data_IF_920125491941
#
_entry.id   IF_920125491941
#
_cell.length_a   1.000
_cell.length_b   1.000
_cell.length_c   1.000
_cell.angle_alpha   90.00
_cell.angle_beta   90.00
_cell.angle_gamma   90.00
#
_symmetry.space_group_name_H-M   'P 1'
#
loop_
_entity.id
_entity.type
_entity.pdbx_description
1 polymer ?
#
# COMPACT_ATOMS: atom_id res chain seq x y z
N UNK A 1 -13.65 2.31 32.17
CA UNK A 1 -14.32 1.04 31.44
C UNK A 1 -15.19 1.93 30.32
N UNK A 2 -16.69 2.55 30.91
CA UNK A 2 -17.47 3.18 30.43
C UNK A 2 -17.07 3.79 28.99
N UNK A 3 -16.09 5.04 29.17
CA UNK A 3 -15.58 5.48 27.87
C UNK A 3 -15.03 4.82 26.82
N UNK A 4 -14.20 3.51 27.61
CA UNK A 4 -13.98 2.89 26.21
C UNK A 4 -15.87 2.39 25.27
N UNK A 5 -16.18 1.73 26.19
CA UNK A 5 -17.62 1.42 25.44
C UNK A 5 -17.98 2.41 24.67
N UNK A 6 -18.37 3.98 25.05
CA UNK A 6 -18.84 4.11 24.47
C UNK A 6 -18.09 4.80 23.15
N UNK A 7 -16.65 5.02 23.21
CA UNK A 7 -15.94 4.71 21.55
C UNK A 7 -16.20 3.90 21.21
N UNK A 8 -16.55 2.82 21.47
CA UNK A 8 -16.77 1.66 20.46
C UNK A 8 -18.75 1.31 19.93
N UNK A 9 -19.38 2.33 20.71
CA UNK A 9 -20.47 2.02 20.28
C UNK A 9 -21.32 3.23 20.03
N UNK A 10 -21.11 4.62 20.34
CA UNK A 10 -21.65 6.09 19.61
C UNK A 10 -21.02 6.26 18.38
N UNK A 11 -19.90 5.45 17.95
CA UNK A 11 -19.10 5.84 16.29
C UNK A 11 -19.94 5.32 15.72
N UNK A 12 -20.82 4.40 15.87
CA UNK A 12 -21.68 3.91 14.39
C UNK A 12 -23.31 4.11 14.82
N UNK A 13 -23.40 5.11 13.17
CA UNK A 13 -24.70 5.32 13.31
C UNK A 13 -25.54 4.76 12.08
N UNK A 14 -26.86 4.94 12.06
CA UNK A 14 -27.60 4.53 10.70
C UNK A 14 -27.27 4.66 9.73
N UNK A 15 -26.36 5.78 9.28
CA UNK A 15 -26.00 6.12 8.07
C UNK A 15 -24.90 5.32 7.46
N UNK A 16 -24.02 5.14 8.77
CA UNK A 16 -22.54 3.57 8.41
C UNK A 16 -23.16 2.61 8.63
N UNK A 17 -24.76 2.10 8.51
CA UNK A 17 -25.13 0.31 7.87
C UNK A 17 -25.02 0.83 6.57
N UNK A 18 -24.52 -0.75 6.06
CA UNK A 18 -24.55 -1.04 4.68
C UNK A 18 -23.31 -0.22 4.00
N UNK A 19 -22.46 0.30 4.58
CA UNK A 19 -21.48 0.54 3.48
C UNK A 19 -20.63 -0.25 3.78
N UNK A 20 -19.44 -0.17 2.97
CA UNK A 20 -18.10 -1.51 3.06
C UNK A 20 -17.18 -0.44 2.52
N UNK A 21 -15.68 -0.31 2.99
CA UNK A 21 -14.30 0.25 3.19
C UNK A 21 -13.81 -1.11 2.81
N UNK A 22 -12.71 -0.93 1.84
CA UNK A 22 -12.51 -1.46 0.97
C UNK A 22 -10.46 -1.41 1.14
N UNK A 23 -9.68 -2.70 1.44
CA UNK A 23 -8.20 -1.98 1.61
C UNK A 23 -7.65 -3.30 1.05
N UNK A 24 -6.71 -3.02 -0.10
CA UNK A 24 -5.80 -3.49 -1.41
C UNK A 24 -4.53 -2.94 -1.10
N UNK A 25 -3.90 -4.53 -0.86
CA UNK A 25 -2.15 -4.02 -0.44
C UNK A 25 -1.99 -4.77 -2.23
N UNK A 26 -1.05 -3.88 -2.80
CA UNK A 26 -0.44 -4.20 -4.12
C UNK A 26 0.80 -4.33 -4.33
N UNK A 27 1.66 -5.44 -4.75
CA UNK A 27 2.98 -5.19 -5.17
C UNK A 27 2.97 -5.06 -6.66
N UNK A 28 4.67 -4.28 -6.86
CA UNK A 28 4.87 -3.75 -8.01
C UNK A 28 6.57 -3.94 -8.29
N UNK A 29 6.85 -4.55 -9.64
CA UNK A 29 7.91 -4.75 -10.23
C UNK A 29 8.40 -4.13 -11.34
N UNK A 30 9.85 -3.67 -12.02
CA UNK A 30 9.85 -3.01 -12.84
C UNK A 30 9.73 -3.89 -13.97
N UNK A 31 9.73 -3.00 -15.30
CA UNK A 31 9.11 -3.40 -16.23
C UNK A 31 10.03 -4.18 -17.34
N UNK A 32 11.17 -3.95 -16.94
CA UNK A 32 12.72 -4.67 -17.49
C UNK A 32 12.09 -6.69 -17.54
N UNK A 33 11.49 -6.71 -15.86
CA UNK A 33 10.78 -8.17 -15.57
C UNK A 33 10.03 -8.73 -16.73
N UNK A 34 9.04 -7.90 -17.65
CA UNK A 34 8.97 -8.78 -18.55
C UNK A 34 9.63 -9.07 -19.60
N UNK A 35 10.80 -8.57 -19.90
CA UNK A 35 12.07 -8.56 -21.05
C UNK A 35 12.57 -9.90 -20.74
N UNK A 36 13.27 -9.85 -19.34
CA UNK A 36 14.25 -11.04 -19.19
C UNK A 36 13.42 -12.15 -18.46
N UNK A 37 12.55 -12.21 -18.05
CA UNK A 37 11.60 -13.49 -17.04
C UNK A 37 12.37 -13.29 -15.41
N UNK A 38 13.12 -12.44 -15.50
CA UNK A 38 13.55 -12.39 -13.87
C UNK A 38 12.48 -11.03 -13.17
N UNK A 39 11.87 -11.25 -12.77
CA UNK A 39 11.23 -10.59 -11.73
C UNK A 39 11.65 -9.90 -10.60
N UNK A 40 12.30 -8.33 -10.89
CA UNK A 40 12.96 -7.59 -10.26
C UNK A 40 11.66 -6.73 -9.55
N UNK A 41 11.57 -6.58 -7.86
CA UNK A 41 10.44 -5.80 -7.17
C UNK A 41 11.92 -4.24 -7.34
N UNK A 42 10.22 -3.28 -7.72
CA UNK A 42 11.10 -1.69 -7.59
C UNK A 42 11.98 -1.83 -6.30
N UNK A 43 12.51 -0.64 -6.40
CA UNK A 43 13.85 0.32 -5.91
C UNK A 43 13.03 1.28 -4.85
N UNK A 44 13.20 1.51 -3.95
CA UNK A 44 12.52 2.66 -2.85
C UNK A 44 12.34 3.51 -3.75
N UNK A 45 13.33 4.42 -4.33
CA UNK A 45 13.44 5.58 -4.83
C UNK A 45 12.28 5.34 -6.15
N UNK A 46 11.98 3.73 -7.07
CA UNK A 46 10.66 4.25 -7.42
C UNK A 46 9.28 4.29 -7.00
N UNK A 47 9.34 3.89 -5.91
CA UNK A 47 8.26 3.42 -5.20
C UNK A 47 7.70 5.20 -4.44
N UNK A 48 8.60 5.68 -4.08
CA UNK A 48 8.23 7.13 -3.78
C UNK A 48 8.24 8.23 -5.48
N UNK A 49 8.87 7.53 -6.62
CA UNK A 49 8.36 8.28 -7.96
C UNK A 49 7.29 7.81 -8.39
N UNK A 50 6.56 6.72 -7.60
CA UNK A 50 4.95 7.05 -7.74
C UNK A 50 4.21 7.48 -6.84
N UNK A 51 4.16 7.52 -5.94
CA UNK A 51 3.47 9.02 -4.78
C UNK A 51 3.87 10.11 -5.56
N UNK A 52 4.60 10.74 -5.54
CA UNK A 52 5.34 12.05 -6.65
C UNK A 52 4.19 12.12 -8.03
N UNK A 53 4.17 11.07 -8.98
CA UNK A 53 3.58 10.93 -9.58
C UNK A 53 2.23 11.38 -9.41
N UNK A 54 1.66 10.74 -8.52
CA UNK A 54 0.21 10.86 -7.74
C UNK A 54 0.00 12.58 -7.48
N UNK A 55 0.71 12.82 -6.53
CA UNK A 55 0.78 14.23 -6.31
C UNK A 55 1.15 15.22 -7.71
N UNK A 56 1.74 14.86 -8.60
CA UNK A 56 2.25 15.91 -9.14
C UNK A 56 1.48 16.42 -10.22
N UNK A 57 0.76 14.82 -11.08
CA UNK A 57 0.07 14.52 -11.76
C UNK A 57 -1.84 14.62 -11.66
N UNK A 58 -2.25 13.67 -10.53
CA UNK A 58 -3.41 13.30 -10.04
C UNK A 58 -4.26 13.65 -9.14
N UNK A 59 -3.48 15.03 -8.74
CA UNK A 59 -4.04 15.97 -7.81
C UNK A 59 -3.98 15.10 -5.85
N UNK A 60 -3.20 14.33 -5.70
CA UNK A 60 -3.16 13.85 -4.52
C UNK A 60 -2.60 14.50 -3.54
N UNK A 61 -2.91 14.49 -1.89
CA UNK A 61 -1.71 15.77 -1.18
C UNK A 61 -0.95 14.24 -0.29
N UNK A 62 0.19 14.95 -0.11
CA UNK A 62 0.94 14.17 0.96
C UNK A 62 0.36 14.39 2.51
N UNK A 63 -0.49 13.62 3.42
CA UNK A 63 -1.05 13.16 4.14
C UNK A 63 0.10 13.13 5.41
N UNK A 64 1.14 12.03 5.17
CA UNK A 64 1.86 11.88 5.76
C UNK A 64 3.78 11.49 5.62
N UNK A 65 4.72 11.87 6.09
CA UNK A 65 5.76 11.27 5.83
C UNK A 65 6.35 11.08 7.07
N UNK A 66 7.68 9.71 6.97
CA UNK A 66 8.10 9.60 8.21
C UNK A 66 9.83 9.17 7.31
N UNK A 67 10.59 9.39 8.40
CA UNK A 67 12.14 9.31 7.35
C UNK A 67 12.39 9.78 6.18
N UNK A 68 12.16 11.01 5.56
CA UNK A 68 11.57 11.90 4.35
C UNK A 68 11.04 10.95 2.90
N UNK A 69 10.37 9.71 3.73
CA UNK A 69 9.93 8.67 2.72
C UNK A 69 8.18 9.37 2.54
N UNK A 70 7.42 9.52 1.53
CA UNK A 70 5.83 9.73 1.98
C UNK A 70 5.40 7.97 1.81
N UNK A 71 4.70 8.11 3.23
CA UNK A 71 4.04 7.36 3.69
C UNK A 71 2.67 7.16 3.70
N UNK A 72 1.58 7.88 3.28
CA UNK A 72 0.47 8.43 3.07
C UNK A 72 0.01 9.15 2.09
N UNK A 73 -0.86 9.29 1.13
CA UNK A 73 -1.23 10.15 -0.11
C UNK A 73 -2.89 10.38 0.60
N UNK A 74 -3.76 11.16 0.98
CA UNK A 74 -5.34 10.94 0.76
C UNK A 74 -5.35 12.48 -0.41
N UNK A 75 -6.34 11.72 -1.23
CA UNK A 75 -7.56 12.89 -1.86
C UNK A 75 -8.46 13.58 -1.57
N UNK A 76 -9.49 14.22 -2.11
CA UNK A 76 -10.41 15.47 -1.56
C UNK A 76 -11.26 14.74 -1.03
N UNK A 77 -11.45 13.44 -1.16
CA UNK A 77 -12.99 13.18 -0.62
C UNK A 77 -12.60 11.51 0.95
N UNK A 78 -11.16 11.61 0.86
CA UNK A 78 -10.39 10.69 2.34
C UNK A 78 -9.75 9.45 1.73
N UNK A 79 -10.41 9.28 0.53
CA UNK A 79 -9.56 7.58 0.09
C UNK A 79 -7.62 8.08 0.63
N UNK A 80 -7.38 6.84 0.30
CA UNK A 80 -5.99 6.90 1.01
C UNK A 80 -4.91 5.60 0.12
N UNK A 81 -3.70 6.09 -0.37
CA UNK A 81 -3.05 5.47 -1.05
C UNK A 81 -1.78 5.22 -0.01
N UNK A 82 -1.28 4.48 0.92
CA UNK A 82 -0.27 4.18 1.72
C UNK A 82 1.18 3.38 1.72
N UNK A 83 2.30 3.50 1.76
CA UNK A 83 3.29 3.09 1.90
C UNK A 83 3.79 1.77 3.00
N UNK A 84 3.43 0.45 2.70
CA UNK A 84 3.73 -0.15 3.51
C UNK A 84 5.10 -1.08 3.22
N UNK A 85 4.68 -1.82 4.67
CA UNK A 85 5.83 -3.05 5.14
C UNK A 85 7.02 -3.56 3.75
N UNK A 86 7.75 -3.13 3.43
CA UNK A 86 8.26 -3.71 1.74
C UNK A 86 8.11 -2.42 0.49
N UNK A 87 9.46 -2.15 0.45
CA UNK A 87 9.63 -1.07 -1.26
C UNK A 87 8.55 -1.42 -2.36
N UNK A 88 8.33 -2.77 -2.38
CA UNK A 88 7.06 -2.95 -3.69
C UNK A 88 6.23 -3.00 -2.93
N UNK A 89 5.66 -2.82 -1.93
CA UNK A 89 4.02 -2.67 -1.19
C UNK A 89 3.61 -1.16 -1.14
N UNK A 90 2.24 -1.05 -1.91
CA UNK A 90 1.66 -0.07 -1.76
C UNK A 90 -0.10 -0.46 -1.85
N UNK A 91 -0.61 0.11 -1.02
CA UNK A 91 -1.88 0.03 0.15
C UNK A 91 -2.84 1.00 -0.39
N UNK A 92 -3.69 0.43 -1.02
CA UNK A 92 -5.30 1.45 -1.48
C UNK A 92 -6.12 0.75 -0.41
N UNK A 93 -6.77 2.05 0.45
CA UNK A 93 -7.40 2.14 1.25
C UNK A 93 -8.67 3.30 0.56
N UNK A 94 -10.17 2.54 0.17
CA UNK A 94 -11.31 3.66 0.28
C UNK A 94 -12.08 3.74 1.66
N UNK A 95 -12.89 5.14 1.24
CA UNK A 95 -13.76 5.59 2.16
C UNK A 95 -14.82 4.55 2.12
N UNK A 96 -15.53 4.38 3.50
CA UNK A 96 -17.10 3.56 2.90
C UNK A 96 -17.83 3.76 1.84
N UNK A 97 -18.25 3.23 0.82
CA UNK A 97 -19.44 3.53 0.05
C UNK A 97 -20.06 2.54 -0.34
N UNK A 98 -21.66 2.46 -0.66
CA UNK A 98 -22.68 1.57 -0.72
C UNK A 98 -21.86 0.76 -1.81
N UNK A 99 -22.47 -0.81 -1.51
CA UNK A 99 -21.41 -1.49 -2.40
C UNK A 99 -21.96 -1.99 -3.71
N UNK A 100 -23.18 -1.26 -4.70
CA UNK A 100 -23.33 -0.79 -5.80
C UNK A 100 -22.17 0.07 -6.24
N UNK A 101 -21.92 0.93 -6.21
CA UNK A 101 -20.55 1.69 -6.16
C UNK A 101 -19.17 1.29 -5.80
N UNK A 102 -18.84 0.66 -4.52
CA UNK A 102 -17.35 0.35 -4.49
C UNK A 102 -16.09 -0.29 -5.90
N UNK A 103 -17.34 -1.37 -6.55
CA UNK A 103 -16.22 -1.76 -7.11
C UNK A 103 -15.69 -0.83 -8.45
N UNK A 104 -16.84 0.07 -9.16
CA UNK A 104 -16.42 1.01 -9.52
C UNK A 104 -15.20 2.20 -8.88
N UNK A 105 -15.28 2.16 -7.68
CA UNK A 105 -14.48 3.44 -7.32
C UNK A 105 -12.81 2.67 -6.62
N UNK A 106 -13.55 1.68 -6.41
CA UNK A 106 -11.81 0.37 -6.36
C UNK A 106 -11.04 0.43 -7.81
N UNK A 107 -11.66 0.22 -9.14
CA UNK A 107 -11.52 0.40 -10.36
C UNK A 107 -10.67 1.64 -10.83
N UNK A 108 -11.16 2.47 -10.44
CA UNK A 108 -10.79 3.89 -10.38
C UNK A 108 -9.36 4.30 -9.45
N UNK A 109 -9.22 3.68 -8.45
CA UNK A 109 -8.01 4.19 -7.70
C UNK A 109 -7.05 3.16 -8.17
N UNK A 110 -7.17 2.15 -8.57
CA UNK A 110 -6.17 1.07 -8.91
C UNK A 110 -5.90 1.37 -10.34
N UNK A 111 -6.88 1.84 -11.28
CA UNK A 111 -6.30 2.72 -12.23
C UNK A 111 -5.17 4.03 -11.94
N UNK A 112 -5.85 4.68 -11.35
CA UNK A 112 -4.62 5.94 -10.76
C UNK A 112 -2.87 5.54 -10.68
N UNK A 113 -3.34 4.73 -9.63
CA UNK A 113 -2.05 3.91 -9.33
C UNK A 113 -1.20 3.07 -10.26
N UNK A 114 -1.71 2.18 -11.16
CA UNK A 114 -0.87 1.92 -12.36
C UNK A 114 -1.00 2.59 -13.34
N UNK A 115 -1.60 3.73 -13.10
CA UNK A 115 -1.16 5.09 -13.99
C UNK A 115 0.43 5.68 -13.96
N UNK A 116 0.38 5.84 -12.37
CA UNK A 116 1.44 6.79 -11.78
C UNK A 116 2.85 5.99 -11.89
N UNK A 117 2.31 3.92 -11.45
CA UNK A 117 3.60 2.99 -11.43
C UNK A 117 4.36 3.16 -12.66
N UNK A 118 2.98 2.82 -14.16
CA UNK A 118 3.87 2.97 -15.54
C UNK A 118 4.17 4.65 -15.95
N UNK A 119 3.55 5.03 -15.69
CA UNK A 119 3.90 6.82 -16.05
C UNK A 119 5.18 7.43 -15.38
N UNK A 120 5.38 7.29 -13.83
CA UNK A 120 6.31 7.78 -13.34
C UNK A 120 7.48 6.51 -13.25
N UNK A 121 7.97 5.44 -13.00
CA UNK A 121 8.86 4.96 -12.80
C UNK A 121 8.90 3.63 -13.70
N UNK A 122 8.28 3.42 -14.93
CA UNK A 122 7.89 2.04 -15.74
C UNK A 122 8.15 0.92 -15.03
N UNK A 123 7.42 0.98 -13.94
CA UNK A 123 6.47 -0.12 -12.88
C UNK A 123 5.23 -0.72 -13.35
N UNK A 124 5.16 -2.23 -13.52
CA UNK A 124 3.80 -2.68 -13.22
C UNK A 124 2.82 -3.35 -12.00
N UNK A 125 1.82 -4.01 -11.86
CA UNK A 125 1.93 -4.76 -10.84
C UNK A 125 2.14 -5.95 -10.60
N UNK A 126 2.30 -6.56 -9.40
CA UNK A 126 2.95 -8.26 -9.67
C UNK A 126 1.42 -8.47 -9.09
N UNK A 127 0.62 -9.64 -9.85
CA UNK A 127 -0.56 -10.25 -9.97
C UNK A 127 -0.28 -11.77 -9.05
N UNK A 128 1.08 -12.26 -8.22
CA UNK A 128 0.82 -13.31 -7.39
C UNK A 128 0.98 -12.98 -5.81
N UNK A 129 0.21 -13.92 -5.23
CA UNK A 129 0.79 -13.68 -3.62
C UNK A 129 2.15 -13.07 -3.18
N UNK A 130 2.88 -13.78 -3.62
CA UNK A 130 4.16 -13.18 -2.62
C UNK A 130 5.05 -13.12 -4.07
N UNK A 131 6.38 -11.78 -3.93
CA UNK A 131 7.22 -11.60 -5.00
C UNK A 131 8.42 -12.59 -4.21
N UNK A 132 9.16 -13.55 -5.16
CA UNK A 132 9.79 -14.48 -4.21
C UNK A 132 11.04 -13.45 -5.04
N UNK A 133 12.22 -13.61 -3.78
CA UNK A 133 13.04 -13.17 -4.76
C UNK A 133 14.30 -13.16 -4.17
N UNK A 134 15.34 -13.05 -3.99
CA UNK A 134 16.81 -13.40 -3.00
C UNK A 134 16.73 -11.56 -2.07
N UNK A 135 16.72 -10.88 -2.96
CA UNK A 135 16.69 -9.22 -2.20
C UNK A 135 16.14 -9.03 -0.96
N UNK A 136 16.84 -8.61 -0.27
CA UNK A 136 16.16 -7.73 0.89
C UNK A 136 15.51 -6.78 0.30
N UNK A 137 13.74 -7.06 0.96
CA UNK A 137 12.95 -5.85 0.33
C UNK A 137 12.50 -5.02 1.47
N UNK A 138 12.78 -5.37 2.52
CA UNK A 138 12.42 -4.82 4.03
C UNK A 138 12.67 -3.47 3.69
N UNK A 139 11.75 -2.40 3.75
CA UNK A 139 11.79 -0.94 4.30
C UNK A 139 10.59 -0.53 5.09
N UNK A 140 10.79 -0.13 6.10
CA UNK A 140 10.27 -0.12 7.49
C UNK A 140 10.06 1.60 7.19
N UNK A 141 8.86 2.05 6.40
CA UNK A 141 8.26 3.44 6.47
C UNK A 141 8.05 4.03 8.05
N UNK A 142 7.62 3.14 8.79
CA UNK A 142 6.58 3.27 9.70
C UNK A 142 7.65 3.17 11.16
N UNK A 143 7.76 3.85 12.15
CA UNK A 143 8.96 3.51 13.46
C UNK A 143 7.68 2.81 13.96
N UNK A 144 6.59 2.63 13.90
CA UNK A 144 5.83 1.56 15.24
C UNK A 144 6.14 0.43 14.17
N UNK A 145 6.44 0.01 13.34
CA UNK A 145 7.22 -1.34 12.41
C UNK A 145 8.23 -1.71 12.77
N UNK A 146 9.26 -0.69 13.42
CA UNK A 146 10.55 -0.58 13.79
C UNK A 146 10.80 -1.26 15.22
N UNK A 147 9.24 -1.09 16.01
CA UNK A 147 9.52 -1.52 17.09
C UNK A 147 8.82 -3.13 16.87
N UNK A 148 8.22 -3.63 16.11
CA UNK A 148 7.90 -5.30 15.59
C UNK A 148 9.01 -5.80 15.05
N UNK A 149 9.88 -5.09 14.35
CA UNK A 149 11.49 -5.78 13.73
C UNK A 149 12.29 -5.98 15.20
N UNK A 150 12.44 -4.90 15.86
CA UNK A 150 12.98 -5.16 17.33
C UNK A 150 12.60 -5.92 18.43
N UNK A 151 11.42 -6.24 18.01
CA UNK A 151 10.48 -7.37 19.31
C UNK A 151 10.82 -8.81 18.36
N UNK A 152 10.26 -8.95 17.31
CA UNK A 152 10.05 -10.30 16.62
C UNK A 152 11.80 -10.79 15.97
N UNK A 153 12.33 -10.29 15.65
CA UNK A 153 13.33 -9.88 15.05
C UNK A 153 13.52 -9.81 13.48
N UNK A 154 14.30 -9.34 12.85
CA UNK A 154 14.33 -9.43 11.60
C UNK A 154 13.94 -10.44 10.94
N UNK A 155 14.57 -11.35 10.81
CA UNK A 155 14.35 -12.74 10.38
C UNK A 155 13.04 -12.87 10.22
N UNK A 156 12.07 -12.77 11.39
CA UNK A 156 10.73 -13.25 11.38
C UNK A 156 10.16 -12.95 10.47
N UNK A 157 10.04 -11.14 10.15
CA UNK A 157 9.84 -10.64 9.23
C UNK A 157 10.14 -10.46 7.74
N UNK A 158 11.40 -10.90 7.50
CA UNK A 158 11.73 -11.35 6.68
C UNK A 158 10.92 -12.67 5.89
N UNK A 159 10.81 -13.65 6.98
CA UNK A 159 9.84 -14.21 5.90
C UNK A 159 8.29 -14.46 5.49
N UNK A 160 7.73 -13.44 5.55
CA UNK A 160 6.82 -12.55 4.81
C UNK A 160 6.92 -12.13 3.86
N UNK A 161 8.26 -11.60 3.37
CA UNK A 161 8.72 -11.48 2.15
C UNK A 161 9.77 -12.25 1.28
N UNK A 162 10.01 -13.37 2.27
CA UNK A 162 10.81 -14.66 1.84
C UNK A 162 10.22 -15.70 2.06
N UNK A 163 8.98 -16.18 1.59
CA UNK A 163 9.41 -17.60 1.63
C UNK A 163 10.28 -18.57 1.34
N UNK A 164 10.55 -19.40 2.90
CA UNK A 164 11.91 -20.56 2.15
C UNK A 164 10.89 -21.46 1.76
N UNK A 165 11.33 -21.46 0.31
CA UNK A 165 10.67 -22.74 -0.50
C UNK A 165 10.81 -24.04 0.47
N UNK A 166 10.03 -24.07 1.42
CA UNK A 166 9.60 -25.66 1.80
C UNK A 166 9.33 -26.52 0.35
N UNK A 167 10.35 -27.18 -0.18
CA UNK A 167 10.77 -27.75 -0.81
C UNK A 167 12.32 -27.95 -0.93
#
# INVERSE_FOLDING_TARGET
MEQLVQFFTEGITQEDMGLVGTEIETQFITDESCVSQTYKPITPHQSQGIFWYLVEKLGWCIADRKNMLITELRDSVGNAIRYELGRHNIEIATIPHKREHLMRHVDGLLNQLRTAAWKGVRAIPWHKPILSTSEDLLVVPDERDEIWVQRDGRNVLLSLFKPDSVS
#
